data_IF_929052619110
#
_entry.id   IF_929052619110
#
_cell.length_a   1.000
_cell.length_b   1.000
_cell.length_c   1.000
_cell.angle_alpha   90.00
_cell.angle_beta   90.00
_cell.angle_gamma   90.00
#
_symmetry.space_group_name_H-M   'P 1'
#
loop_
_entity.id
_entity.type
_entity.pdbx_description
1 polymer ?
#
# COMPACT_ATOMS: atom_id res chain seq x y z
N UNK A 1 -10.90 -37.41 9.29
CA UNK A 1 -9.89 -35.84 10.19
C UNK A 1 -8.97 -35.22 9.03
N UNK A 2 -8.07 -36.06 7.97
CA UNK A 2 -6.91 -35.37 7.07
C UNK A 2 -8.04 -34.20 6.38
N UNK A 3 -8.83 -34.53 5.82
CA UNK A 3 -9.82 -34.18 4.66
C UNK A 3 -10.31 -32.72 5.70
N UNK A 4 -10.88 -32.85 7.10
CA UNK A 4 -11.43 -31.21 7.58
C UNK A 4 -10.13 -30.58 7.78
N UNK A 5 -8.97 -30.99 8.37
CA UNK A 5 -7.82 -30.02 8.40
C UNK A 5 -7.56 -29.20 7.14
N UNK A 6 -7.80 -30.02 6.03
CA UNK A 6 -7.22 -29.61 4.58
C UNK A 6 -8.33 -28.68 4.12
N UNK A 7 -9.71 -28.67 4.42
CA UNK A 7 -10.51 -27.38 4.18
C UNK A 7 -10.52 -26.17 5.22
N UNK A 8 -10.06 -26.58 6.20
CA UNK A 8 -9.80 -25.49 7.75
C UNK A 8 -8.30 -24.79 7.22
N UNK A 9 -7.54 -25.27 6.55
CA UNK A 9 -6.41 -24.46 6.21
C UNK A 9 -6.58 -23.83 5.00
N UNK A 10 -7.09 -24.22 4.06
CA UNK A 10 -8.08 -23.27 2.48
C UNK A 10 -9.22 -22.48 3.20
N UNK A 11 -9.56 -22.59 3.91
CA UNK A 11 -10.50 -21.70 4.80
C UNK A 11 -9.85 -20.44 5.77
N UNK A 12 -8.57 -20.68 6.46
CA UNK A 12 -7.95 -19.68 6.59
C UNK A 12 -7.10 -18.70 5.69
N UNK A 13 -6.73 -19.33 4.61
CA UNK A 13 -5.94 -19.10 3.59
C UNK A 13 -6.74 -17.85 3.29
N UNK A 14 -8.03 -17.71 2.75
CA UNK A 14 -8.97 -17.30 1.98
C UNK A 14 -9.54 -15.73 2.90
N UNK A 15 -9.41 -16.08 4.33
CA UNK A 15 -9.65 -14.52 5.25
C UNK A 15 -8.45 -13.59 5.37
N UNK A 16 -7.52 -14.14 5.18
CA UNK A 16 -6.38 -13.71 4.55
C UNK A 16 -6.56 -12.48 3.38
N UNK A 17 -7.13 -12.70 2.51
CA UNK A 17 -7.27 -11.88 1.16
C UNK A 17 -8.29 -10.44 1.56
N UNK A 18 -7.81 -9.40 1.98
CA UNK A 18 -8.60 -8.40 2.50
C UNK A 18 -7.77 -7.27 3.29
N UNK A 19 -6.30 -7.40 3.08
CA UNK A 19 -5.64 -5.97 4.00
C UNK A 19 -6.08 -4.88 3.59
N UNK A 20 -7.35 -4.35 3.34
CA UNK A 20 -7.09 -2.78 3.20
C UNK A 20 -7.91 -2.25 4.63
N UNK A 21 -7.09 -0.91 5.27
CA UNK A 21 -7.23 -0.60 6.73
C UNK A 21 -8.10 0.84 6.51
N UNK A 22 -9.80 0.61 5.69
CA UNK A 22 -10.54 1.55 5.40
C UNK A 22 -10.03 3.14 6.59
N UNK A 23 -9.91 2.64 7.70
CA UNK A 23 -10.01 3.90 8.87
C UNK A 23 -8.83 4.71 8.91
N UNK A 24 -7.75 3.43 8.70
CA UNK A 24 -6.42 4.66 8.20
C UNK A 24 -6.26 5.29 6.59
N UNK A 25 -7.23 4.62 5.50
CA UNK A 25 -6.87 5.37 4.09
C UNK A 25 -7.96 6.42 4.77
N UNK A 26 -9.62 6.55 5.61
CA UNK A 26 -10.13 7.51 5.47
C UNK A 26 -9.12 8.53 6.76
N UNK A 27 -8.91 8.08 7.54
CA UNK A 27 -7.87 9.12 8.36
C UNK A 27 -6.98 10.04 7.69
N UNK A 28 -6.01 9.11 6.61
CA UNK A 28 -5.03 9.96 6.36
C UNK A 28 -5.74 11.43 5.06
N UNK A 29 -6.43 10.49 4.29
CA UNK A 29 -7.55 11.44 3.50
C UNK A 29 -7.78 12.65 4.17
N UNK A 30 -8.52 12.64 5.27
CA UNK A 30 -9.27 13.68 5.70
C UNK A 30 -8.03 14.84 6.27
N UNK A 31 -6.87 14.01 7.15
CA UNK A 31 -5.63 15.42 6.82
C UNK A 31 -4.95 15.76 5.99
N UNK A 32 -4.68 14.99 4.73
CA UNK A 32 -4.65 15.30 3.18
C UNK A 32 -5.38 16.60 2.93
N UNK A 33 -6.56 16.54 2.90
CA UNK A 33 -7.91 17.76 2.55
C UNK A 33 -7.72 18.75 3.73
N UNK A 34 -7.15 18.82 4.54
CA UNK A 34 -7.20 20.07 5.67
C UNK A 34 -5.56 21.10 4.99
N UNK A 35 -5.77 21.87 4.08
CA UNK A 35 -4.56 22.69 3.52
C UNK A 35 -4.27 23.49 4.98
N UNK A 36 -4.90 23.20 6.42
CA UNK A 36 -3.92 24.08 7.55
C UNK A 36 -2.62 23.34 7.88
N UNK A 37 -2.77 22.02 6.54
CA UNK A 37 -1.58 20.44 7.62
C UNK A 37 -0.85 20.55 6.26
N UNK A 38 0.73 20.63 6.90
CA UNK A 38 1.63 20.33 6.01
C UNK A 38 2.29 19.17 6.10
N UNK A 39 1.91 18.10 7.35
CA UNK A 39 2.14 17.32 8.02
C UNK A 39 1.67 16.33 8.61
N UNK A 40 2.32 14.84 8.51
CA UNK A 40 1.43 14.07 8.92
C UNK A 40 1.61 13.36 9.75
N UNK A 41 1.78 12.75 11.14
CA UNK A 41 2.57 11.98 11.76
C UNK A 41 2.50 10.31 12.29
N UNK A 42 2.50 9.32 11.02
CA UNK A 42 1.97 8.40 10.53
C UNK A 42 1.80 7.33 11.96
N UNK A 43 3.13 7.54 12.97
CA UNK A 43 3.26 6.92 14.26
C UNK A 43 1.93 7.16 14.79
N UNK A 44 1.39 8.26 15.36
CA UNK A 44 -0.18 8.50 15.45
C UNK A 44 -1.41 7.58 14.89
N UNK A 45 -1.33 7.36 13.85
CA UNK A 45 -2.62 6.96 13.30
C UNK A 45 -2.80 5.15 13.17
N UNK A 46 -1.67 4.74 13.04
CA UNK A 46 -1.19 3.58 13.09
C UNK A 46 -0.30 3.04 14.12
N UNK A 47 -0.42 1.77 14.77
CA UNK A 47 0.33 0.16 15.39
C UNK A 47 1.41 -0.43 14.95
N UNK A 48 1.62 -0.27 13.34
CA UNK A 48 2.49 -0.72 12.92
C UNK A 48 4.02 -0.54 12.93
N UNK A 49 4.86 -1.57 13.18
CA UNK A 49 6.04 -1.51 13.76
C UNK A 49 6.55 -1.59 12.18
N UNK A 50 7.18 -0.40 11.72
CA UNK A 50 8.22 -0.37 10.26
C UNK A 50 8.97 -0.83 10.23
N UNK A 51 9.84 -1.45 10.11
CA UNK A 51 11.27 -1.97 9.69
C UNK A 51 11.86 -0.80 8.53
N UNK A 52 11.04 -0.59 7.52
CA UNK A 52 11.85 0.67 6.51
C UNK A 52 10.37 0.78 5.79
N UNK A 53 10.99 2.20 5.57
CA UNK A 53 9.89 3.09 4.42
C UNK A 53 10.63 3.37 2.89
N UNK A 54 9.52 3.50 2.29
CA UNK A 54 10.28 4.01 0.87
C UNK A 54 9.33 4.61 0.33
N UNK A 55 10.13 5.99 -0.05
CA UNK A 55 9.12 6.59 -0.93
C UNK A 55 9.60 6.77 -2.02
N UNK A 56 8.84 6.31 -3.22
CA UNK A 56 9.12 6.24 -4.83
C UNK A 56 8.48 7.72 -5.14
N UNK A 57 9.54 8.40 -6.07
CA UNK A 57 8.99 9.60 -6.72
C UNK A 57 8.24 9.63 -7.36
N UNK A 58 6.91 10.50 -7.78
CA UNK A 58 6.34 10.05 -9.51
C UNK A 58 7.63 9.77 -10.44
N UNK A 59 6.68 9.02 -11.37
CA UNK A 59 7.62 8.66 -12.81
C UNK A 59 8.73 7.51 -12.25
N UNK A 60 8.81 7.44 -11.07
CA UNK A 60 9.87 5.95 -10.59
C UNK A 60 9.58 5.06 -11.71
N UNK A 61 10.43 3.47 -12.35
CA UNK A 61 9.68 3.05 -13.22
C UNK A 61 9.48 2.02 -12.68
N UNK A 62 8.80 0.92 -12.60
CA UNK A 62 9.00 -0.39 -11.92
C UNK A 62 9.90 -0.98 -11.94
N UNK A 63 10.65 -1.51 -12.54
CA UNK A 63 12.27 -1.61 -12.80
C UNK A 63 12.92 -1.25 -11.55
N UNK A 64 13.22 0.30 -10.95
CA UNK A 64 13.35 1.14 -10.15
C UNK A 64 13.02 0.83 -8.85
N UNK A 65 11.50 0.14 -8.77
CA UNK A 65 10.77 0.48 -7.30
C UNK A 65 11.40 -0.93 -6.90
N UNK A 66 11.42 -2.13 -8.27
CA UNK A 66 11.39 -3.54 -8.19
C UNK A 66 13.03 -3.74 -7.61
N UNK A 67 13.99 -2.99 -8.41
CA UNK A 67 15.12 -2.94 -7.62
C UNK A 67 15.65 -2.23 -6.51
N UNK A 68 14.62 -1.50 -5.28
CA UNK A 68 14.91 -0.78 -4.04
C UNK A 68 14.18 -2.08 -2.99
N UNK A 69 13.17 -2.48 -3.57
CA UNK A 69 12.31 -3.01 -2.85
C UNK A 69 13.22 -4.82 -2.43
N UNK A 70 13.75 -5.29 -3.61
CA UNK A 70 14.48 -6.68 -4.05
C UNK A 70 13.45 -7.74 -4.09
N UNK A 71 11.99 -7.29 -4.68
CA UNK A 71 11.41 -8.31 -4.80
C UNK A 71 10.13 -7.67 -5.97
N UNK A 72 9.76 -8.63 -7.05
CA UNK A 72 8.67 -8.36 -7.92
C UNK A 72 7.49 -7.36 -7.68
N UNK A 73 7.71 -6.60 -8.02
CA UNK A 73 6.47 -5.18 -8.08
C UNK A 73 5.55 -4.99 -9.02
N UNK A 74 4.24 -5.02 -8.68
CA UNK A 74 2.80 -5.52 -10.14
C UNK A 74 2.12 -4.62 -9.80
N UNK A 75 2.08 -3.38 -10.30
CA UNK A 75 1.50 -2.13 -10.28
C UNK A 75 0.34 -3.04 -11.26
N UNK A 76 -0.72 -3.05 -9.99
CA UNK A 76 -2.52 -3.65 -10.21
C UNK A 76 -3.35 -2.16 -11.53
N UNK A 77 -2.45 -1.11 -11.28
CA UNK A 77 -3.36 0.05 -12.49
C UNK A 77 -2.67 -0.08 -13.77
N UNK A 78 -1.70 -1.38 -14.28
CA UNK A 78 -1.43 -1.49 -15.22
C UNK A 78 -0.98 -0.52 -16.38
N UNK A 79 -0.22 0.71 -15.68
CA UNK A 79 0.02 1.72 -16.04
C UNK A 79 1.36 1.84 -16.05
N UNK A 80 2.12 1.58 -17.31
CA UNK A 80 3.39 1.62 -17.60
C UNK A 80 4.19 2.93 -17.45
N UNK A 81 3.67 3.87 -17.59
CA UNK A 81 3.64 5.85 -16.80
C UNK A 81 2.55 6.43 -16.38
N UNK A 82 2.37 6.72 -15.74
CA UNK A 82 1.18 7.51 -14.91
C UNK A 82 1.09 8.80 -15.35
N UNK A 83 0.86 9.10 -16.78
CA UNK A 83 0.51 10.59 -17.59
C UNK A 83 -0.45 11.85 -16.69
N UNK A 84 -1.38 10.71 -15.69
CA UNK A 84 -2.32 11.74 -14.85
C UNK A 84 -1.48 12.27 -14.03
N UNK A 85 0.03 12.50 -13.67
CA UNK A 85 0.77 13.43 -13.03
C UNK A 85 1.25 14.65 -13.97
N UNK A 86 0.54 15.00 -15.43
CA UNK A 86 0.78 16.44 -16.07
C UNK A 86 0.25 17.04 -14.69
N UNK A 87 0.84 17.80 -13.36
CA UNK A 87 0.85 18.75 -13.51
C UNK A 87 1.65 19.59 -14.27
N UNK A 88 0.65 20.83 -14.81
CA UNK A 88 0.85 21.60 -15.92
C UNK A 88 1.83 22.55 -15.17
N UNK A 89 3.06 22.52 -15.95
CA UNK A 89 3.90 23.60 -16.03
C UNK A 89 3.65 24.97 -16.21
#
# INVERSE_FOLDING_TARGET
MKKITVLIVLLLVLVGCNQRNADLEDTINSIVKDESKSEIKIQSLTNVDWDKAFLFTPYSTEKSIEEQLGTGFNDKSNIDFRDDIYLSI
#
